data_IF_763376278639
#
_entry.id   IF_763376278639
#
_cell.length_a   1.000
_cell.length_b   1.000
_cell.length_c   1.000
_cell.angle_alpha   90.00
_cell.angle_beta   90.00
_cell.angle_gamma   90.00
#
_symmetry.space_group_name_H-M   'P 1'
#
loop_
_entity.id
_entity.type
_entity.pdbx_description
1 polymer ?
#
# COMPACT_ATOMS: atom_id res chain seq x y z
N UNK A 1 -16.16 -26.27 -21.12
CA UNK A 1 -16.25 -25.51 -19.78
C UNK A 1 -15.66 -26.91 -18.94
N UNK A 2 -14.57 -27.46 -17.87
CA UNK A 2 -14.52 -28.51 -17.62
C UNK A 2 -15.24 -28.31 -15.89
N UNK A 3 -15.74 -29.65 -15.18
CA UNK A 3 -15.87 -29.48 -13.75
C UNK A 3 -15.68 -30.48 -13.12
N UNK A 4 -15.27 -30.25 -11.82
CA UNK A 4 -15.27 -31.89 -11.08
C UNK A 4 -16.72 -32.45 -10.23
N UNK A 5 -17.86 -31.09 -10.73
CA UNK A 5 -19.03 -31.50 -9.25
C UNK A 5 -19.16 -32.76 -9.80
N UNK A 6 -19.57 -33.54 -8.63
CA UNK A 6 -20.40 -34.87 -9.04
C UNK A 6 -21.77 -34.99 -9.08
N UNK A 7 -22.62 -33.93 -9.21
CA UNK A 7 -24.11 -33.25 -8.80
C UNK A 7 -24.71 -32.31 -10.13
N UNK A 8 -23.47 -32.35 -11.25
CA UNK A 8 -24.54 -31.61 -12.07
C UNK A 8 -25.69 -31.55 -12.43
N UNK A 9 -26.71 -30.96 -12.55
CA UNK A 9 -27.92 -30.90 -13.04
C UNK A 9 -27.99 -30.57 -14.23
N UNK A 10 -27.00 -30.50 -15.22
CA UNK A 10 -27.05 -30.10 -16.31
C UNK A 10 -28.07 -29.58 -16.98
N UNK A 11 -28.66 -28.57 -16.07
CA UNK A 11 -30.14 -27.95 -16.83
C UNK A 11 -29.83 -26.85 -17.52
N UNK A 12 -30.42 -26.47 -19.01
CA UNK A 12 -30.66 -25.32 -19.28
C UNK A 12 -31.34 -23.75 -18.93
N UNK A 13 -30.49 -22.98 -18.32
CA UNK A 13 -31.03 -21.51 -17.72
C UNK A 13 -31.06 -20.68 -18.96
N UNK A 14 -32.08 -19.69 -18.66
CA UNK A 14 -32.39 -18.13 -19.66
C UNK A 14 -31.46 -17.45 -19.27
N UNK A 15 -30.16 -16.77 -19.95
CA UNK A 15 -29.98 -15.56 -19.37
C UNK A 15 -30.94 -14.45 -19.51
N UNK A 16 -30.48 -13.23 -18.77
CA UNK A 16 -31.22 -11.92 -19.08
C UNK A 16 -31.03 -11.44 -20.54
N UNK A 17 -30.12 -12.03 -21.30
CA UNK A 17 -29.97 -11.36 -22.90
C UNK A 17 -30.90 -12.65 -24.01
N UNK A 18 -31.92 -13.48 -22.99
CA UNK A 18 -32.36 -14.56 -24.05
C UNK A 18 -31.93 -15.73 -24.66
N UNK A 19 -30.59 -15.85 -23.94
CA UNK A 19 -29.93 -16.81 -24.06
C UNK A 19 -29.71 -18.08 -23.47
N UNK A 20 -30.09 -19.63 -23.80
CA UNK A 20 -29.90 -20.49 -23.01
C UNK A 20 -28.75 -20.94 -22.88
N UNK A 21 -28.12 -21.16 -21.58
CA UNK A 21 -26.57 -21.71 -21.49
C UNK A 21 -26.58 -22.60 -20.11
N UNK A 22 -26.04 -24.04 -20.11
CA UNK A 22 -25.94 -24.86 -18.98
C UNK A 22 -25.94 -23.76 -17.70
N UNK A 23 -26.57 -24.71 -16.68
CA UNK A 23 -26.17 -24.74 -15.10
C UNK A 23 -24.66 -24.52 -14.89
N UNK A 24 -23.89 -24.76 -15.34
CA UNK A 24 -22.80 -24.33 -15.05
C UNK A 24 -21.83 -23.47 -15.46
N UNK A 25 -22.26 -23.13 -16.69
CA UNK A 25 -21.89 -21.64 -16.82
C UNK A 25 -22.18 -20.77 -16.29
N UNK A 26 -23.18 -20.71 -15.72
CA UNK A 26 -23.58 -19.39 -14.44
C UNK A 26 -23.05 -19.79 -13.89
N UNK A 27 -22.25 -20.43 -12.52
CA UNK A 27 -21.87 -20.87 -11.48
C UNK A 27 -20.40 -20.34 -11.74
N UNK A 28 -19.61 -20.89 -12.82
CA UNK A 28 -18.50 -20.73 -13.46
C UNK A 28 -18.44 -18.73 -13.11
N UNK A 29 -19.17 -18.28 -13.90
CA UNK A 29 -19.29 -17.15 -14.66
C UNK A 29 -19.66 -15.81 -12.96
N UNK A 30 -20.75 -16.84 -12.19
CA UNK A 30 -20.38 -15.94 -10.57
C UNK A 30 -19.14 -16.04 -10.21
N UNK A 31 -18.49 -17.07 -10.20
CA UNK A 31 -17.39 -17.50 -9.04
C UNK A 31 -15.89 -16.72 -9.84
N UNK A 32 -15.83 -16.68 -11.11
CA UNK A 32 -14.59 -15.89 -11.08
C UNK A 32 -14.72 -14.77 -11.94
N UNK A 33 -15.73 -14.13 -11.01
CA UNK A 33 -15.72 -12.87 -10.98
C UNK A 33 -15.36 -12.10 -10.06
N UNK A 34 -14.43 -12.89 -8.92
CA UNK A 34 -14.10 -11.99 -7.54
C UNK A 34 -12.62 -11.76 -7.85
N UNK A 35 -11.85 -11.81 -8.84
CA UNK A 35 -10.68 -11.09 -9.08
C UNK A 35 -10.64 -10.30 -9.60
N UNK A 36 -11.33 -10.34 -10.92
CA UNK A 36 -11.60 -9.24 -11.64
C UNK A 36 -12.09 -7.81 -10.77
N UNK A 37 -13.07 -8.04 -9.70
CA UNK A 37 -13.60 -7.06 -9.00
C UNK A 37 -12.74 -6.57 -8.16
N UNK A 38 -11.73 -7.51 -7.38
CA UNK A 38 -10.32 -7.24 -6.29
C UNK A 38 -9.61 -6.55 -7.41
N UNK A 39 -9.41 -6.71 -8.64
CA UNK A 39 -8.06 -6.10 -9.18
C UNK A 39 -8.84 -4.45 -9.83
N UNK A 40 -10.03 -4.46 -10.01
CA UNK A 40 -10.67 -3.26 -10.29
C UNK A 40 -10.89 -2.24 -9.29
N UNK A 41 -11.32 -2.40 -8.21
CA UNK A 41 -10.87 -1.83 -6.61
C UNK A 41 -9.67 -1.60 -6.27
N UNK A 42 -8.84 -2.25 -6.61
CA UNK A 42 -7.28 -1.76 -6.27
C UNK A 42 -7.04 -0.99 -7.42
N UNK A 43 -7.47 -1.07 -8.70
CA UNK A 43 -6.96 0.21 -9.70
C UNK A 43 -7.26 1.39 -9.55
N UNK A 44 -8.75 1.88 -9.22
CA UNK A 44 -9.22 3.13 -8.40
C UNK A 44 -8.38 3.91 -7.73
N UNK A 45 -7.89 3.13 -6.82
CA UNK A 45 -6.43 3.91 -6.08
C UNK A 45 -5.36 3.71 -6.15
N UNK A 46 -4.54 3.71 -7.08
CA UNK A 46 -3.18 3.27 -7.19
C UNK A 46 -1.94 3.79 -6.49
N UNK A 47 -0.93 2.86 -5.86
CA UNK A 47 -0.34 3.53 -5.31
C UNK A 47 0.96 3.27 -5.60
N UNK A 48 1.39 2.70 -7.06
CA UNK A 48 2.94 2.54 -7.60
C UNK A 48 2.87 3.61 -7.95
N UNK A 49 4.24 3.87 -8.08
CA UNK A 49 5.17 5.37 -8.73
C UNK A 49 6.37 4.53 -9.36
N UNK A 50 6.88 5.64 -10.50
CA UNK A 50 8.35 4.85 -11.07
C UNK A 50 9.31 4.77 -9.96
N UNK A 51 9.74 3.84 -9.96
CA UNK A 51 10.82 2.87 -8.88
C UNK A 51 12.03 1.83 -10.16
N UNK A 52 13.05 3.00 -9.69
CA UNK A 52 14.17 1.72 -9.98
C UNK A 52 14.09 0.01 -9.79
N UNK A 53 14.21 -0.12 -8.47
CA UNK A 53 14.00 -1.22 -7.94
C UNK A 53 12.75 -2.47 -8.01
N UNK A 54 12.47 -2.90 -8.98
CA UNK A 54 10.96 -3.79 -9.29
C UNK A 54 10.86 -4.31 -7.85
N UNK A 55 11.37 -5.13 -6.61
CA UNK A 55 10.88 -5.40 -5.48
C UNK A 55 10.18 -4.48 -4.87
N UNK A 56 10.20 -3.01 -5.12
CA UNK A 56 9.74 -2.29 -4.22
C UNK A 56 7.80 -1.99 -4.73
N UNK A 57 8.39 -2.10 -5.86
CA UNK A 57 6.51 -2.37 -6.79
C UNK A 57 6.06 -3.46 -6.37
N UNK A 58 6.36 -4.51 -6.26
CA UNK A 58 5.71 -5.89 -5.79
C UNK A 58 5.32 -5.18 -4.16
N UNK A 59 5.93 -4.83 -3.17
CA UNK A 59 5.69 -4.21 -1.72
C UNK A 59 4.67 -3.06 -1.36
N UNK A 60 4.57 -2.12 -2.57
CA UNK A 60 3.84 -1.39 -2.46
C UNK A 60 2.48 -1.53 -2.83
N UNK A 61 2.45 -2.85 -4.39
CA UNK A 61 1.14 -3.44 -4.58
C UNK A 61 0.41 -4.09 -3.60
N UNK A 62 1.05 -5.39 -3.02
CA UNK A 62 1.06 -6.04 -1.90
C UNK A 62 0.22 -5.39 -0.59
N UNK A 63 0.77 -4.51 -0.23
CA UNK A 63 0.28 -3.55 0.62
C UNK A 63 -0.45 -2.66 0.32
N UNK A 64 -0.99 -1.04 -0.52
CA UNK A 64 -1.73 -0.38 -0.39
C UNK A 64 -2.72 -0.62 -1.35
N UNK A 65 -2.55 -1.97 -2.55
CA UNK A 65 -3.80 -2.16 -3.06
C UNK A 65 -4.23 -3.55 -2.20
N UNK A 66 -3.81 -4.80 -2.39
CA UNK A 66 -4.18 -5.86 -2.05
C UNK A 66 -4.78 -6.08 -0.85
N UNK A 67 -3.76 -6.05 0.06
CA UNK A 67 -4.42 -6.06 1.71
C UNK A 67 -5.34 -5.15 2.16
N UNK A 68 -5.48 -3.83 1.75
CA UNK A 68 -6.35 -2.55 1.85
C UNK A 68 -8.02 -3.21 1.34
N UNK A 69 -7.42 -3.54 0.25
CA UNK A 69 -9.01 -3.75 -0.72
C UNK A 69 -9.43 -5.12 0.19
N UNK A 70 -9.02 -6.28 0.90
CA UNK A 70 -9.19 -7.49 1.68
C UNK A 70 -9.92 -7.33 2.59
N UNK A 71 -8.94 -6.61 3.63
CA UNK A 71 -9.34 -5.49 4.79
C UNK A 71 -10.39 -5.07 4.88
N UNK A 72 -10.55 -4.43 3.88
CA UNK A 72 -12.00 -3.01 3.43
C UNK A 72 -13.13 -4.12 3.32
N UNK A 73 -13.00 -5.74 2.81
CA UNK A 73 -13.89 -6.53 2.42
C UNK A 73 -14.47 -6.96 3.57
N UNK A 74 -13.05 -7.46 4.27
CA UNK A 74 -13.44 -8.04 5.90
C UNK A 74 -14.35 -7.15 6.48
N UNK A 75 -13.33 -5.59 6.57
CA UNK A 75 -14.39 -5.02 7.36
C UNK A 75 -15.98 -4.51 6.97
N UNK A 76 -15.73 -4.48 5.39
CA UNK A 76 -17.34 -4.02 5.08
C UNK A 76 -18.39 -5.93 5.10
N UNK A 77 -17.99 -6.78 5.65
CA UNK A 77 -18.69 -8.10 5.53
C UNK A 77 -19.28 -8.50 6.84
N UNK A 78 -18.08 -7.77 8.46
CA UNK A 78 -18.07 -8.13 9.12
C UNK A 78 -17.89 -7.00 10.45
N UNK A 79 -17.58 -5.87 9.90
CA UNK A 79 -17.92 -4.58 10.87
C UNK A 79 -18.72 -3.96 10.70
N UNK A 80 -18.81 -3.07 11.84
CA UNK A 80 -19.88 -2.70 12.92
C UNK A 80 -20.79 -1.41 11.43
N UNK A 81 -19.44 -1.06 11.08
CA UNK A 81 -19.85 0.00 10.25
C UNK A 81 -19.60 0.16 8.78
N UNK A 82 -19.82 0.04 7.43
CA UNK A 82 -20.03 0.04 6.49
C UNK A 82 -19.45 1.83 6.05
N UNK A 83 -18.03 1.48 5.14
CA UNK A 83 -17.30 2.83 4.70
C UNK A 83 -16.77 2.17 3.49
N UNK A 84 -17.38 3.55 2.07
CA UNK A 84 -16.44 3.10 0.82
C UNK A 84 -15.22 3.02 1.42
N UNK A 85 -14.40 2.41 -0.30
CA UNK A 85 -13.47 2.26 0.50
C UNK A 85 -12.28 3.54 0.72
N UNK A 86 -12.76 4.31 -0.21
CA UNK A 86 -11.97 5.93 0.05
C UNK A 86 -12.24 6.33 1.38
N UNK A 87 -13.51 6.45 1.79
CA UNK A 87 -13.21 6.84 3.62
C UNK A 87 -12.50 5.85 4.60
N UNK A 88 -12.71 4.74 4.05
CA UNK A 88 -11.66 3.21 4.72
C UNK A 88 -10.38 3.74 4.58
N UNK A 89 -9.71 4.22 3.32
CA UNK A 89 -8.45 4.44 3.45
C UNK A 89 -7.83 5.55 3.62
N UNK A 90 -8.78 6.36 3.82
CA UNK A 90 -8.51 7.54 4.54
C UNK A 90 -8.66 7.84 6.20
N UNK A 91 -9.49 6.86 6.75
CA UNK A 91 -8.85 6.32 7.98
C UNK A 91 -7.97 5.48 8.92
N UNK A 92 -7.40 4.53 7.63
CA UNK A 92 -6.20 3.95 7.93
C UNK A 92 -5.08 5.14 7.14
N UNK A 93 -5.18 5.92 7.20
CA UNK A 93 -4.38 7.01 6.66
C UNK A 93 -4.47 8.07 8.12
N UNK A 94 -5.24 8.56 8.49
CA UNK A 94 -5.11 9.35 9.84
C UNK A 94 -4.78 8.87 10.61
N UNK A 95 -5.03 7.17 11.14
CA UNK A 95 -4.10 6.42 11.93
C UNK A 95 -2.73 6.00 12.18
N UNK A 96 -2.42 5.82 11.13
CA UNK A 96 -1.28 5.99 10.89
C UNK A 96 -0.28 7.00 10.86
N UNK A 97 -0.29 7.78 10.46
CA UNK A 97 -0.60 9.41 10.99
C UNK A 97 -0.13 10.13 12.63
N UNK A 98 -1.76 9.99 13.03
CA UNK A 98 -1.63 10.32 14.28
C UNK A 98 -1.09 8.99 15.42
N UNK A 99 -0.64 8.11 14.73
CA UNK A 99 0.66 7.22 15.66
C UNK A 99 2.13 7.83 15.66
N UNK A 100 2.42 8.39 14.62
CA UNK A 100 3.54 9.02 14.93
C UNK A 100 4.17 10.08 15.77
N UNK A 101 5.00 9.70 16.54
CA UNK A 101 5.44 10.80 17.59
C UNK A 101 5.74 11.91 16.58
N UNK A 102 4.68 13.13 17.53
CA UNK A 102 5.10 14.20 16.78
C UNK A 102 6.89 15.27 17.25
N UNK A 103 7.36 14.73 16.15
CA UNK A 103 9.24 15.08 16.38
C UNK A 103 8.94 16.03 17.58
N UNK A 104 9.72 15.82 18.18
CA UNK A 104 10.22 16.71 19.88
C UNK A 104 10.54 18.22 18.84
N UNK A 105 9.97 18.86 18.81
CA UNK A 105 10.89 20.59 18.10
C UNK A 105 11.81 20.66 18.90
N UNK A 106 12.99 20.02 18.10
CA UNK A 106 13.98 20.63 18.89
C UNK A 106 14.85 21.82 17.66
N UNK A 107 14.40 22.88 18.45
CA UNK A 107 14.40 24.26 18.17
C UNK A 107 15.28 24.79 16.60
N UNK A 108 14.45 24.77 15.46
CA UNK A 108 15.87 24.31 14.90
C UNK A 108 16.93 25.31 14.64
N UNK A 109 16.58 26.32 15.61
CA UNK A 109 17.92 27.32 15.96
C UNK A 109 19.42 26.38 17.23
N UNK A 110 18.91 25.77 17.46
CA UNK A 110 19.65 24.66 18.56
C UNK A 110 20.66 24.11 17.69
N UNK A 111 20.27 23.32 16.58
CA UNK A 111 20.47 22.84 15.46
C UNK A 111 21.62 23.23 13.92
N UNK A 112 20.68 25.21 14.14
CA UNK A 112 21.68 26.06 12.64
C UNK A 112 23.21 26.21 13.78
N UNK A 113 22.62 26.67 15.31
CA UNK A 113 24.07 26.96 16.26
C UNK A 113 25.03 26.25 16.39
N UNK A 114 24.36 24.66 16.21
CA UNK A 114 25.15 23.21 16.70
C UNK A 114 26.18 23.13 15.16
N UNK A 115 25.42 23.17 14.03
CA UNK A 115 26.02 23.40 12.80
C UNK A 115 26.99 24.86 12.43
N UNK A 116 26.39 26.02 13.25
CA UNK A 116 27.40 26.69 13.36
C UNK A 116 28.76 26.68 14.00
N UNK A 117 28.67 25.68 15.10
CA UNK A 117 29.84 25.65 15.55
C UNK A 117 30.85 24.63 15.57
N UNK A 118 31.07 23.75 14.19
CA UNK A 118 31.35 23.03 13.79
C UNK A 118 32.90 24.07 12.74
N UNK A 119 33.51 24.06 13.00
CA UNK A 119 35.03 25.18 11.78
C UNK A 119 34.30 24.40 10.61
N UNK A 120 34.77 23.01 10.33
CA UNK A 120 35.03 22.71 9.10
C UNK A 120 33.46 23.28 8.02
N UNK A 121 32.39 23.04 8.87
CA UNK A 121 31.20 24.28 7.69
C UNK A 121 30.91 25.28 7.94
N UNK A 122 32.35 26.00 8.35
CA UNK A 122 32.20 27.99 8.18
C UNK A 122 32.41 28.31 6.64
N UNK A 123 33.28 27.32 6.15
CA UNK A 123 34.11 28.18 5.27
C UNK A 123 33.82 27.27 3.79
N UNK A 124 32.98 26.48 4.21
CA UNK A 124 32.18 25.98 2.17
C UNK A 124 31.33 26.79 1.95
N UNK A 125 31.29 26.98 0.82
CA UNK A 125 30.51 28.12 -0.07
C UNK A 125 29.70 27.03 -1.29
N UNK A 126 28.29 27.53 -0.96
CA UNK A 126 27.60 26.39 -1.95
C UNK A 126 27.79 24.81 -1.97
N UNK A 127 27.78 24.21 -2.99
CA UNK A 127 26.99 22.83 -2.67
C UNK A 127 27.93 21.68 -2.23
N UNK A 128 28.87 22.35 -1.47
CA UNK A 128 30.03 21.21 -0.81
C UNK A 128 29.46 21.24 0.55
N UNK A 129 29.02 22.31 1.29
CA UNK A 129 28.17 22.35 2.61
C UNK A 129 26.86 20.32 2.69
N UNK A 130 26.35 20.17 1.51
CA UNK A 130 25.40 19.38 1.01
C UNK A 130 25.75 18.19 1.03
N UNK A 131 27.31 18.24 0.81
CA UNK A 131 28.18 17.06 0.55
C UNK A 131 28.69 16.53 1.91
N UNK A 132 29.11 17.83 2.60
CA UNK A 132 29.61 17.37 4.19
C UNK A 132 28.71 16.91 4.84
N UNK A 133 27.14 17.32 4.48
CA UNK A 133 26.22 17.07 5.66
C UNK A 133 25.52 15.28 5.66
N UNK A 134 25.78 15.41 3.96
CA UNK A 134 25.16 13.88 3.20
C UNK A 134 25.57 12.41 4.01
N UNK A 135 27.05 12.28 4.21
CA UNK A 135 27.71 11.15 5.09
C UNK A 135 26.93 11.35 6.58
N UNK A 136 26.65 11.98 7.02
CA UNK A 136 26.17 12.13 8.60
C UNK A 136 24.69 12.01 8.87
N UNK A 137 24.16 12.09 7.85
CA UNK A 137 22.37 12.00 7.55
C UNK A 137 22.47 10.46 6.87
N UNK A 138 23.33 9.73 6.48
CA UNK A 138 23.19 8.31 6.02
C UNK A 138 23.46 7.61 7.03
N UNK A 139 24.28 7.78 7.83
CA UNK A 139 25.16 6.79 9.13
C UNK A 139 23.89 6.64 9.66
N UNK A 140 22.94 7.57 10.47
CA UNK A 140 21.60 7.50 11.00
C UNK A 140 21.11 6.41 10.84
N UNK A 141 20.61 6.81 9.35
CA UNK A 141 19.50 5.86 8.65
C UNK A 141 19.84 4.18 8.51
N UNK A 142 21.54 4.07 7.85
CA UNK A 142 22.45 3.14 7.52
C UNK A 142 22.36 2.26 9.13
N UNK A 143 22.62 2.83 10.47
CA UNK A 143 22.12 2.49 11.61
C UNK A 143 20.95 1.98 11.48
N UNK A 144 19.67 2.55 11.43
CA UNK A 144 18.18 2.07 11.80
C UNK A 144 18.48 1.08 10.61
N UNK A 145 18.79 1.02 9.55
CA UNK A 145 18.66 -0.45 8.82
C UNK A 145 19.46 -1.40 9.36
N UNK A 146 20.57 -1.45 10.01
CA UNK A 146 21.63 -2.18 10.28
C UNK A 146 20.72 -3.17 11.89
N UNK A 147 20.29 -2.19 12.70
CA UNK A 147 19.11 -2.18 13.92
C UNK A 147 17.81 -3.98 13.29
N UNK A 148 17.41 -3.23 12.19
CA UNK A 148 15.92 -3.98 12.03
C UNK A 148 16.65 -5.71 10.71
N UNK A 149 18.50 -5.79 10.88
CA UNK A 149 18.55 -6.77 9.94
C UNK A 149 18.89 -8.51 11.07
N UNK A 150 18.81 -8.27 12.31
CA UNK A 150 19.16 -8.93 13.23
C UNK A 150 17.82 -9.12 14.37
N UNK A 151 17.26 -10.12 14.04
CA UNK A 151 15.74 -10.73 14.47
C UNK A 151 15.52 -11.72 13.29
#
# INVERSE_FOLDING_TARGET
MLTTCNNHTCTMIEETSGKLKPDAIFDYNSAKKGVDISDQIASYYNSLRKTVKWYRKLIIELICATSVVNAWYIHKRWGTKHFDILKFRENIIDRLLDEMPTEPQTPKEELYIFLRSIPELRESRGNDAVNVINPYLLDEVEILLQVNRKG
#
